data_IF_916552606630
#
_entry.id   IF_916552606630
#
_cell.length_a   1.000
_cell.length_b   1.000
_cell.length_c   1.000
_cell.angle_alpha   90.00
_cell.angle_beta   90.00
_cell.angle_gamma   90.00
#
_symmetry.space_group_name_H-M   'P 1'
#
loop_
_entity.id
_entity.type
_entity.pdbx_description
1 polymer ?
#
# COMPACT_ATOMS: atom_id res chain seq x y z
N UNK A 1 -13.96 48.48 6.68
CA UNK A 1 -13.24 47.53 6.40
C UNK A 1 -12.61 46.50 7.21
N UNK A 2 -13.66 45.54 7.34
CA UNK A 2 -13.20 44.21 8.09
C UNK A 2 -12.07 43.20 7.46
N UNK A 3 -10.79 43.56 8.44
CA UNK A 3 -9.87 42.57 8.11
C UNK A 3 -10.22 41.05 8.52
N UNK A 4 -11.15 40.10 7.55
CA UNK A 4 -11.08 38.66 7.71
C UNK A 4 -9.76 38.03 7.74
N UNK A 5 -9.93 38.13 9.10
CA UNK A 5 -8.25 37.06 9.86
C UNK A 5 -8.70 35.72 8.59
N UNK A 6 -8.14 35.73 7.70
CA UNK A 6 -8.50 34.12 6.94
C UNK A 6 -7.48 32.94 7.86
N UNK A 7 -8.65 32.52 8.83
CA UNK A 7 -7.99 31.67 9.71
C UNK A 7 -7.48 30.38 8.99
N UNK A 8 -5.93 30.34 8.96
CA UNK A 8 -5.32 28.84 8.72
C UNK A 8 -5.56 27.89 8.78
N UNK A 9 -6.59 27.21 8.56
CA UNK A 9 -6.76 25.57 9.27
C UNK A 9 -5.64 24.68 9.02
N UNK A 10 -4.57 24.27 9.61
CA UNK A 10 -3.18 23.50 9.80
C UNK A 10 -3.96 21.99 8.89
N UNK A 11 -4.88 21.45 9.71
CA UNK A 11 -5.92 20.15 9.43
C UNK A 11 -6.27 19.72 7.97
N UNK A 12 -7.40 21.28 7.51
CA UNK A 12 -7.53 21.16 6.07
C UNK A 12 -6.07 21.15 4.95
N UNK A 13 -5.18 22.05 5.66
CA UNK A 13 -3.88 21.86 4.59
C UNK A 13 -3.33 20.08 4.74
N UNK A 14 -3.46 19.68 5.73
CA UNK A 14 -2.46 18.41 5.81
C UNK A 14 -3.63 16.93 5.17
N UNK A 15 -4.98 17.51 5.44
CA UNK A 15 -5.91 16.69 4.20
C UNK A 15 -5.55 16.56 2.75
N UNK A 16 -5.69 18.18 2.64
CA UNK A 16 -5.51 18.35 1.21
C UNK A 16 -4.18 17.82 0.44
N UNK A 17 -3.00 17.88 1.16
CA UNK A 17 -1.66 16.99 1.01
C UNK A 17 -1.73 15.41 1.38
N UNK A 18 -2.26 15.08 1.86
CA UNK A 18 -2.30 13.66 2.31
C UNK A 18 -3.22 13.07 0.97
N UNK A 19 -4.61 13.88 0.21
CA UNK A 19 -4.97 13.62 -1.01
C UNK A 19 -4.51 13.37 -2.32
N UNK A 20 -3.59 14.68 -1.89
CA UNK A 20 -2.79 15.18 -3.48
C UNK A 20 -1.50 14.28 -3.71
N UNK A 21 -1.00 13.47 -2.20
CA UNK A 21 0.12 12.46 -2.11
C UNK A 21 -0.41 11.24 -2.76
N UNK A 22 -2.01 10.70 -2.26
CA UNK A 22 -2.37 9.54 -2.30
C UNK A 22 -2.61 9.73 -4.14
N UNK A 23 -3.30 10.47 -4.45
CA UNK A 23 -3.88 11.00 -6.04
C UNK A 23 -2.70 10.44 -6.95
N UNK A 24 -1.66 11.40 -6.66
CA UNK A 24 0.16 11.32 -7.58
C UNK A 24 0.16 9.81 -7.54
N UNK A 25 0.51 8.98 -6.17
CA UNK A 25 1.20 7.83 -6.19
C UNK A 25 0.20 6.78 -6.24
N UNK A 26 -1.15 6.51 -6.16
CA UNK A 26 -2.06 5.38 -5.96
C UNK A 26 -1.72 4.47 -7.22
N UNK A 27 -2.22 4.99 -8.55
CA UNK A 27 -1.65 4.14 -9.61
C UNK A 27 -0.27 3.65 -9.99
N UNK A 28 0.83 4.34 -9.74
CA UNK A 28 2.29 3.38 -9.35
C UNK A 28 2.05 2.42 -8.28
N UNK A 29 1.27 2.93 -6.68
CA UNK A 29 1.46 1.75 -6.07
C UNK A 29 0.59 0.48 -6.41
N UNK A 30 -0.34 0.62 -7.48
CA UNK A 30 -1.15 -0.80 -7.83
C UNK A 30 -0.35 -1.34 -8.46
N UNK A 31 0.12 -0.66 -9.60
CA UNK A 31 0.83 -1.34 -10.63
C UNK A 31 1.83 -2.44 -9.78
N UNK A 32 2.86 -1.84 -9.32
CA UNK A 32 3.70 -2.62 -8.34
C UNK A 32 3.22 -3.71 -7.57
N UNK A 33 1.68 -3.47 -6.96
CA UNK A 33 1.44 -4.91 -6.56
C UNK A 33 0.90 -5.63 -7.71
N UNK A 34 0.68 -5.56 -8.89
CA UNK A 34 0.22 -6.21 -9.66
C UNK A 34 1.05 -7.02 -10.08
N UNK A 35 2.39 -6.28 -10.52
CA UNK A 35 3.37 -6.58 -11.05
C UNK A 35 3.96 -8.01 -9.76
N UNK A 36 3.99 -7.59 -8.65
CA UNK A 36 4.63 -8.68 -7.47
C UNK A 36 3.18 -9.96 -7.14
N UNK A 37 2.22 -9.51 -7.77
CA UNK A 37 1.08 -10.69 -7.32
C UNK A 37 1.02 -11.75 -8.54
N UNK A 38 1.57 -10.85 -9.72
CA UNK A 38 1.33 -12.02 -11.05
C UNK A 38 2.70 -12.80 -11.22
N UNK A 39 3.83 -12.15 -10.41
CA UNK A 39 4.80 -13.09 -10.44
C UNK A 39 4.65 -13.84 -9.17
N UNK A 40 3.80 -14.05 -8.46
CA UNK A 40 3.90 -14.93 -7.41
C UNK A 40 2.80 -16.07 -8.19
N UNK A 41 2.10 -15.87 -8.23
CA UNK A 41 0.70 -16.56 -9.50
C UNK A 41 1.41 -17.21 -10.51
N UNK A 42 2.01 -17.01 -11.30
CA UNK A 42 3.53 -17.49 -12.05
C UNK A 42 4.07 -18.61 -11.56
N UNK A 43 4.90 -18.46 -10.37
CA UNK A 43 5.37 -19.41 -9.45
C UNK A 43 4.75 -20.32 -8.55
N UNK A 44 3.31 -20.17 -8.68
CA UNK A 44 2.27 -20.89 -8.11
C UNK A 44 2.71 -20.29 -6.48
N UNK A 45 3.00 -19.49 -5.88
CA UNK A 45 2.34 -18.81 -5.03
C UNK A 45 0.76 -18.73 -4.56
N UNK A 46 0.31 -19.10 -3.25
CA UNK A 46 -0.80 -19.07 -2.78
C UNK A 46 -1.27 -17.95 -2.01
N UNK A 47 0.33 -17.10 -1.54
CA UNK A 47 0.10 -15.19 -1.06
C UNK A 47 1.12 -14.43 -1.50
N UNK A 48 1.30 -13.82 -0.99
CA UNK A 48 2.39 -12.63 -1.29
C UNK A 48 2.14 -11.57 0.03
N UNK A 49 3.65 -11.48 0.53
CA UNK A 49 3.78 -10.46 1.47
C UNK A 49 4.19 -9.32 0.77
N UNK A 50 3.98 -8.34 0.61
CA UNK A 50 4.69 -6.93 0.47
C UNK A 50 5.27 -5.76 1.37
N UNK A 51 6.51 -5.84 1.39
CA UNK A 51 7.12 -5.01 2.75
C UNK A 51 6.39 -3.49 2.72
N UNK A 52 6.02 -3.10 3.26
CA UNK A 52 6.05 -1.49 2.93
C UNK A 52 6.01 -0.76 4.49
N UNK A 53 6.80 -0.98 5.19
CA UNK A 53 7.39 0.09 6.34
C UNK A 53 8.47 -0.78 6.84
N UNK A 54 9.75 -0.14 7.33
CA UNK A 54 10.79 -0.67 7.61
C UNK A 54 12.40 -0.33 7.19
N UNK A 55 13.22 -0.29 7.93
CA UNK A 55 14.55 0.18 6.86
C UNK A 55 14.73 -0.82 5.92
N UNK A 56 14.87 0.00 4.63
CA UNK A 56 14.98 -0.34 3.49
C UNK A 56 16.52 -0.95 3.25
N UNK A 57 16.86 -1.76 3.51
CA UNK A 57 18.78 -2.15 3.04
C UNK A 57 18.53 -1.86 1.34
N UNK A 58 19.92 -0.35 1.15
CA UNK A 58 19.79 -0.46 0.18
C UNK A 58 21.19 -1.38 -1.07
N UNK A 59 20.73 -2.71 -0.47
CA UNK A 59 21.18 -3.65 -1.51
C UNK A 59 20.21 -4.01 -2.45
N UNK A 60 19.34 -4.11 -2.50
CA UNK A 60 18.25 -4.05 -4.00
C UNK A 60 17.60 -2.75 -4.56
N UNK A 61 18.00 -2.19 -5.39
CA UNK A 61 17.18 -0.99 -6.11
C UNK A 61 15.77 -1.28 -6.66
N UNK A 62 15.90 -2.25 -6.99
CA UNK A 62 14.64 -1.99 -7.58
C UNK A 62 13.05 -2.73 -6.48
N UNK A 63 13.15 -3.37 -5.57
CA UNK A 63 12.76 -3.48 -4.22
C UNK A 63 13.06 -1.79 -3.82
N UNK A 64 13.52 -0.97 -3.77
CA UNK A 64 13.64 0.51 -3.28
C UNK A 64 12.51 1.25 -4.12
N UNK A 65 12.69 1.03 -4.78
CA UNK A 65 11.71 1.90 -5.99
C UNK A 65 10.12 1.52 -5.70
N UNK A 66 9.91 0.14 -5.80
CA UNK A 66 8.77 -0.34 -5.92
C UNK A 66 8.18 0.05 -4.28
N UNK A 67 8.78 -0.30 -3.20
CA UNK A 67 8.35 -0.26 -1.73
C UNK A 67 8.01 1.20 -1.69
N UNK A 68 8.56 2.14 -2.34
CA UNK A 68 8.01 3.50 -2.23
C UNK A 68 6.82 4.04 -2.33
N UNK A 69 6.23 3.65 -3.17
CA UNK A 69 5.12 4.51 -4.33
C UNK A 69 3.66 3.61 -2.73
N UNK A 70 3.57 2.56 -3.13
CA UNK A 70 3.04 1.50 -1.77
C UNK A 70 3.04 2.16 -0.86
N UNK A 71 4.47 2.58 0.09
CA UNK A 71 4.93 3.20 1.45
C UNK A 71 3.48 4.57 1.45
N UNK A 72 3.98 5.73 0.16
CA UNK A 72 3.24 6.78 0.43
C UNK A 72 2.11 6.58 0.57
N UNK A 73 1.41 5.53 -0.13
CA UNK A 73 -0.02 5.17 -0.22
C UNK A 73 -0.87 4.99 1.05
N UNK A 74 -0.37 3.64 1.45
CA UNK A 74 -0.72 3.41 2.95
C UNK A 74 -0.59 4.60 4.16
N UNK A 75 0.39 5.38 3.63
CA UNK A 75 1.13 5.99 4.78
C UNK A 75 -0.15 7.19 5.23
N UNK A 76 -0.72 7.38 3.88
CA UNK A 76 -1.60 8.94 4.27
C UNK A 76 -3.15 7.96 4.12
N UNK A 77 -3.78 6.66 3.43
CA UNK A 77 -4.43 6.56 3.35
C UNK A 77 -4.54 4.67 3.00
N UNK A 78 -4.61 4.12 4.07
CA UNK A 78 -3.96 2.51 4.86
C UNK A 78 -5.96 1.68 4.23
N UNK A 79 -6.89 2.17 4.69
CA UNK A 79 -7.89 1.70 4.20
C UNK A 79 -8.45 1.48 2.64
N UNK A 80 -7.78 3.00 2.25
CA UNK A 80 -8.47 3.35 1.04
C UNK A 80 -7.66 2.48 -0.24
N UNK A 81 -6.21 1.90 -0.20
CA UNK A 81 -5.59 1.41 -0.84
C UNK A 81 -6.10 0.22 -0.75
N UNK A 82 -5.96 -0.76 0.66
CA UNK A 82 -6.33 -1.87 1.10
C UNK A 82 -7.94 -1.69 -0.06
N UNK A 83 -8.81 -1.22 -0.14
CA UNK A 83 -10.08 -1.25 -0.82
C UNK A 83 -9.81 -1.19 -2.32
N UNK A 84 -9.29 -0.16 -2.61
CA UNK A 84 -8.79 -0.91 -4.17
C UNK A 84 -7.87 -1.75 -4.55
N UNK A 85 -6.99 -2.22 -4.15
CA UNK A 85 -6.39 -3.82 -4.44
C UNK A 85 -7.84 -4.67 -4.29
N UNK A 86 -8.41 -4.69 -3.19
CA UNK A 86 -9.51 -5.90 -3.26
C UNK A 86 -10.56 -5.68 -4.45
N UNK A 87 -10.83 -4.28 -4.73
CA UNK A 87 -11.54 -4.28 -5.42
C UNK A 87 -11.37 -4.58 -7.39
N UNK A 88 -9.52 -4.18 -6.96
CA UNK A 88 -9.47 -4.68 -8.45
C UNK A 88 -8.91 -6.14 -9.16
N UNK A 89 -8.40 -6.73 -7.73
CA UNK A 89 -8.32 -8.16 -8.01
C UNK A 89 -9.82 -9.22 -7.70
N UNK A 90 -10.75 -8.38 -7.39
CA UNK A 90 -11.72 -8.55 -6.84
C UNK A 90 -11.52 -9.79 -5.40
N UNK A 91 -11.22 -9.21 -5.17
CA UNK A 91 -10.50 -10.42 -3.69
C UNK A 91 -11.67 -10.13 -2.69
N UNK A 92 -12.15 -10.90 -1.46
CA UNK A 92 -12.83 -11.11 -0.21
C UNK A 92 -12.22 -10.09 0.97
N UNK A 93 -12.83 -9.64 1.82
CA UNK A 93 -12.13 -8.84 2.84
C UNK A 93 -11.18 -9.57 3.62
N UNK A 94 -10.95 -10.84 3.93
CA UNK A 94 -10.15 -11.70 4.41
C UNK A 94 -8.82 -11.79 3.78
N UNK A 95 -8.92 -11.63 2.76
CA UNK A 95 -7.34 -11.80 1.85
C UNK A 95 -6.73 -11.00 1.71
N UNK A 96 -6.94 -9.34 2.01
CA UNK A 96 -6.05 -8.33 1.98
C UNK A 96 -6.24 -7.62 3.31
N UNK A 97 -4.65 -7.66 3.54
CA UNK A 97 -4.85 -7.15 5.29
C UNK A 97 -3.34 -7.24 5.09
N UNK A 98 -2.89 -5.97 6.63
CA UNK A 98 -1.62 -6.00 6.96
C UNK A 98 -1.04 -6.75 8.19
N UNK A 99 0.45 -7.81 7.65
CA UNK A 99 0.67 -8.07 9.01
C UNK A 99 1.96 -8.10 9.68
N UNK A 100 2.45 -7.89 10.60
CA UNK A 100 3.67 -7.88 11.17
C UNK A 100 4.48 -9.54 11.05
N UNK A 101 5.62 -9.50 10.30
CA UNK A 101 6.03 -10.95 10.66
C UNK A 101 6.66 -11.37 11.48
N UNK A 102 6.96 -10.76 12.21
CA UNK A 102 7.90 -10.86 13.77
C UNK A 102 9.39 -10.86 13.70
N UNK A 103 10.14 -11.06 14.41
CA UNK A 103 11.33 -10.75 15.51
C UNK A 103 12.43 -11.09 13.88
N UNK A 104 12.39 -11.40 12.93
CA UNK A 104 13.60 -11.51 11.46
C UNK A 104 13.04 -10.93 11.02
N UNK A 105 12.10 -10.08 11.04
CA UNK A 105 11.30 -9.07 9.66
C UNK A 105 11.10 -7.94 10.48
N UNK A 106 11.73 -6.82 9.86
CA UNK A 106 11.40 -5.57 11.27
C UNK A 106 10.71 -4.91 9.97
N UNK A 107 9.60 -5.17 8.99
CA UNK A 107 8.38 -4.84 8.13
C UNK A 107 7.31 -5.19 8.32
N UNK A 108 6.68 -4.25 8.10
CA UNK A 108 5.02 -4.50 7.53
C UNK A 108 4.86 -4.51 6.50
N UNK A 109 3.64 -6.12 6.45
CA UNK A 109 3.78 -6.04 4.94
C UNK A 109 1.95 -5.56 4.66
N UNK A 110 1.57 -5.62 3.33
CA UNK A 110 0.67 -5.92 2.86
C UNK A 110 0.29 -7.39 2.61
N UNK A 111 -0.39 -8.10 3.21
CA UNK A 111 -0.40 -9.19 2.77
C UNK A 111 -1.46 -9.79 1.38
N UNK A 112 -1.84 -10.31 0.61
CA UNK A 112 -2.42 -10.67 -0.61
C UNK A 112 -2.64 -12.23 -0.18
N UNK A 113 -3.91 -12.61 -0.05
CA UNK A 113 -3.85 -13.90 0.44
C UNK A 113 -5.16 -14.46 -0.48
N UNK A 114 -4.50 -15.31 -1.63
CA UNK A 114 -5.48 -16.22 -2.83
C UNK A 114 -6.03 -17.68 -2.55
N UNK A 115 -5.52 -18.30 -1.45
CA UNK A 115 -4.61 -19.89 -1.06
C UNK A 115 -6.50 -20.12 -1.55
N UNK A 116 -7.76 -19.85 -0.96
CA UNK A 116 -8.93 -20.36 -0.57
C UNK A 116 -9.34 -20.09 -2.10
N UNK A 117 -9.02 -19.39 -3.15
CA UNK A 117 -9.49 -19.33 -4.65
C UNK A 117 -9.02 -20.35 -5.03
N UNK A 118 -7.77 -21.20 -4.93
CA UNK A 118 -7.53 -22.17 -5.36
C UNK A 118 -7.91 -23.52 -4.81
N UNK A 119 -8.67 -23.69 -3.93
CA UNK A 119 -9.11 -24.66 -3.51
C UNK A 119 -10.34 -25.60 -4.40
N UNK A 120 -10.42 -25.67 -5.53
CA UNK A 120 -11.30 -26.20 -5.97
C UNK A 120 -10.47 -27.47 -6.94
#
# INVERSE_FOLDING_TARGET
>A
MSNEISTYNLMDKIKERHEEIYEKYVDQAFKQVEEVVFEAVDKGFAEVAIPFKGPISNSNSELTSSINCIQKVIRVNPNSFIDVVRDNFQLDKSTVYFKDLGSFDTHFHLVIDWSDLNAE
#
